data_IF_730610637989
#
_entry.id   IF_730610637989
#
_cell.length_a   1.000
_cell.length_b   1.000
_cell.length_c   1.000
_cell.angle_alpha   90.00
_cell.angle_beta   90.00
_cell.angle_gamma   90.00
#
_symmetry.space_group_name_H-M   'P 1'
#
loop_
_entity.id
_entity.type
_entity.pdbx_description
1 polymer ?
#
# COMPACT_ATOMS: atom_id res chain seq x y z
N UNK A 1 -8.02 -2.19 8.76
CA UNK A 1 -6.87 -1.34 7.98
C UNK A 1 -6.06 -1.58 9.92
N UNK A 2 -6.02 -1.58 10.85
CA UNK A 2 -5.31 -1.81 12.04
C UNK A 2 -5.31 -3.20 11.92
N UNK A 3 -5.72 -3.81 12.32
CA UNK A 3 -5.73 -5.15 12.44
C UNK A 3 -5.02 -6.66 10.95
N UNK A 4 -5.34 -5.47 9.93
CA UNK A 4 -5.53 -6.39 8.55
C UNK A 4 -4.32 -6.43 7.83
N UNK A 5 -4.24 -4.53 8.14
CA UNK A 5 -2.98 -4.76 7.26
C UNK A 5 -1.35 -4.06 8.26
N UNK A 6 -2.05 -3.05 9.22
CA UNK A 6 -1.13 -2.58 9.96
C UNK A 6 -0.09 -3.04 11.09
N UNK A 7 -0.76 -3.87 11.73
CA UNK A 7 -0.35 -5.05 12.45
C UNK A 7 0.27 -6.07 11.96
N UNK A 8 -0.38 -7.35 11.05
CA UNK A 8 0.49 -8.22 9.68
C UNK A 8 1.31 -7.63 9.21
N UNK A 9 1.33 -6.87 8.49
CA UNK A 9 2.09 -5.94 7.48
C UNK A 9 3.10 -5.16 7.76
N UNK A 10 2.63 -4.27 8.30
CA UNK A 10 3.15 -2.74 8.09
C UNK A 10 4.65 -2.57 9.10
N UNK A 11 3.79 -3.11 10.80
CA UNK A 11 4.69 -3.21 11.37
C UNK A 11 6.16 -3.86 11.58
N UNK A 12 5.89 -5.29 11.16
CA UNK A 12 7.14 -6.28 10.85
C UNK A 12 8.27 -6.18 10.20
N UNK A 13 7.70 -5.22 9.18
CA UNK A 13 8.51 -5.20 7.85
C UNK A 13 9.42 -3.72 7.83
N UNK A 14 8.76 -3.09 9.15
CA UNK A 14 9.07 -1.64 9.11
C UNK A 14 10.60 -1.80 10.35
N UNK A 15 9.96 -2.75 11.37
CA UNK A 15 10.94 -3.05 12.43
C UNK A 15 12.18 -4.17 11.48
N UNK A 16 11.77 -4.88 11.08
CA UNK A 16 13.39 -5.49 10.34
C UNK A 16 14.09 -4.72 9.29
N UNK A 17 13.57 -3.44 8.72
CA UNK A 17 14.06 -3.02 8.08
C UNK A 17 14.51 -1.28 8.22
N UNK A 18 14.15 -0.97 9.50
CA UNK A 18 13.93 0.38 10.17
C UNK A 18 13.65 1.77 8.98
N UNK A 19 13.04 1.53 8.31
CA UNK A 19 11.83 2.47 7.30
C UNK A 19 11.24 3.35 7.78
N UNK A 20 10.74 4.22 6.77
CA UNK A 20 9.43 5.24 7.24
C UNK A 20 8.28 5.09 6.67
N UNK A 21 7.12 4.94 7.03
CA UNK A 21 6.41 4.85 6.58
C UNK A 21 5.66 5.69 5.54
N UNK A 22 5.34 5.66 4.35
CA UNK A 22 4.33 6.79 3.47
C UNK A 22 3.00 6.15 3.05
N UNK A 23 2.07 7.02 3.60
CA UNK A 23 0.35 6.65 2.93
C UNK A 23 -0.50 8.39 2.80
N UNK A 24 -1.21 7.71 1.79
CA UNK A 24 -1.66 9.16 1.94
C UNK A 24 -2.93 9.69 2.67
N UNK A 25 -3.83 10.56 3.14
CA UNK A 25 -4.37 11.36 3.93
C UNK A 25 -5.91 10.54 3.70
N UNK A 26 -5.68 9.58 3.33
CA UNK A 26 -7.38 8.66 3.20
C UNK A 26 -7.74 8.44 4.44
N UNK A 27 -9.27 8.64 4.95
CA UNK A 27 -10.14 8.30 5.62
C UNK A 27 -9.11 7.15 6.63
N UNK A 28 -9.40 6.18 6.58
CA UNK A 28 -8.83 5.16 7.41
C UNK A 28 -7.13 4.94 7.63
N UNK A 29 -6.63 6.15 7.05
CA UNK A 29 -5.27 6.24 7.45
C UNK A 29 -5.00 7.23 8.59
N UNK A 30 -5.71 8.11 8.30
CA UNK A 30 -5.73 9.35 9.49
C UNK A 30 -6.61 9.18 10.62
N UNK A 31 -7.81 8.28 10.64
CA UNK A 31 -8.59 7.66 11.21
C UNK A 31 -7.97 7.37 12.87
N UNK A 32 -8.47 8.39 14.18
CA UNK A 32 -7.55 8.23 15.54
C UNK A 32 -7.14 6.93 15.46
N UNK A 33 -7.78 5.74 15.56
CA UNK A 33 -7.77 4.53 16.11
C UNK A 33 -6.23 3.82 15.04
N UNK A 34 -6.33 4.49 13.75
CA UNK A 34 -5.05 3.90 13.35
C UNK A 34 -3.74 4.71 13.56
N UNK A 35 -3.82 6.08 13.87
CA UNK A 35 -2.67 6.93 14.25
C UNK A 35 -2.30 6.60 15.78
N UNK A 36 -2.88 6.90 16.33
CA UNK A 36 -2.84 6.39 18.04
C UNK A 36 -2.11 4.65 17.60
N UNK A 37 -2.68 3.63 16.72
CA UNK A 37 -2.09 2.73 16.96
C UNK A 37 -0.31 2.73 16.16
N UNK A 38 0.18 3.84 15.67
CA UNK A 38 1.52 3.48 14.56
C UNK A 38 1.84 4.22 15.43
N UNK A 39 1.48 5.16 16.22
CA UNK A 39 2.42 5.79 17.58
C UNK A 39 2.39 4.95 18.54
N UNK A 40 1.82 4.32 19.15
CA UNK A 40 1.93 3.00 20.14
C UNK A 40 3.10 1.82 19.78
N UNK A 41 2.86 1.35 18.60
CA UNK A 41 3.80 0.45 17.68
C UNK A 41 5.23 1.29 17.18
N UNK A 42 5.58 2.63 17.39
CA UNK A 42 6.57 3.08 17.08
C UNK A 42 6.84 3.08 15.83
N UNK A 43 6.02 3.39 14.86
CA UNK A 43 5.99 3.69 13.16
C UNK A 43 6.19 5.03 13.01
N UNK A 44 7.03 5.47 12.47
CA UNK A 44 7.56 6.71 11.58
C UNK A 44 6.80 6.49 10.61
N UNK A 45 5.96 8.20 10.79
CA UNK A 45 5.14 8.10 9.42
C UNK A 45 5.58 9.08 8.88
N UNK A 46 5.65 9.27 7.46
CA UNK A 46 6.05 10.36 6.52
C UNK A 46 5.18 11.70 6.27
N UNK A 47 5.49 12.76 6.72
CA UNK A 47 4.22 13.87 6.17
C UNK A 47 4.31 14.02 5.21
N UNK A 48 2.79 14.05 4.62
CA UNK A 48 2.48 13.76 3.16
C UNK A 48 1.58 14.86 3.07
N UNK A 49 1.80 15.58 1.92
CA UNK A 49 0.37 16.63 1.69
C UNK A 49 -0.45 16.05 0.85
N UNK A 50 -1.84 17.01 1.06
CA UNK A 50 -3.16 16.36 0.71
C UNK A 50 -3.21 16.72 -0.89
N UNK A 51 -3.61 15.82 -1.33
CA UNK A 51 -3.79 15.77 -3.13
C UNK A 51 -2.30 15.88 -4.06
N UNK A 52 -1.01 14.91 -3.57
CA UNK A 52 -0.14 15.33 -3.71
C UNK A 52 0.00 13.52 -4.73
N UNK A 53 -1.04 12.99 -5.05
CA UNK A 53 -0.96 11.53 -6.05
C UNK A 53 0.10 11.94 -6.48
N UNK A 54 0.73 12.49 -7.76
CA UNK A 54 1.85 12.73 -8.36
C UNK A 54 2.72 12.37 -7.60
N UNK A 55 3.13 12.50 -6.45
CA UNK A 55 4.38 12.45 -5.85
C UNK A 55 4.33 10.92 -5.25
N UNK A 56 3.25 10.67 -5.44
CA UNK A 56 3.30 8.96 -4.30
C UNK A 56 4.30 7.64 -5.71
N UNK A 57 4.86 7.14 -4.82
CA UNK A 57 5.74 6.26 -5.45
C UNK A 57 4.67 4.67 -5.96
N UNK A 58 3.92 4.58 -5.49
CA UNK A 58 2.54 3.44 -5.37
C UNK A 58 2.43 3.92 -6.56
N UNK A 59 1.76 5.16 -7.14
CA UNK A 59 0.90 5.11 -8.18
C UNK A 59 1.66 4.95 -9.35
N UNK A 60 3.53 4.95 -9.60
CA UNK A 60 4.09 5.25 -10.44
C UNK A 60 4.40 3.31 -10.67
N UNK A 61 4.28 2.30 -10.02
CA UNK A 61 4.00 1.05 -9.72
C UNK A 61 2.97 0.70 -10.04
N UNK A 62 1.41 0.84 -9.59
CA UNK A 62 0.62 0.46 -10.14
C UNK A 62 0.22 0.79 -11.38
N UNK A 63 0.78 2.36 -12.08
CA UNK A 63 0.84 2.06 -13.38
C UNK A 63 1.66 1.31 -14.42
N UNK A 64 2.54 0.76 -13.63
CA UNK A 64 3.53 0.10 -14.17
C UNK A 64 3.13 -1.72 -14.64
N UNK A 65 2.52 -2.18 -13.61
CA UNK A 65 1.54 -2.93 -13.01
C UNK A 65 0.43 -3.12 -13.94
N UNK A 66 -0.68 -1.41 -14.11
CA UNK A 66 -1.64 -2.06 -15.21
C UNK A 66 -1.14 -2.51 -16.84
N UNK A 67 0.17 -2.12 -16.70
CA UNK A 67 0.52 -1.78 -18.39
C UNK A 67 0.83 -3.42 -18.32
N UNK A 68 1.68 -3.70 -17.45
CA UNK A 68 2.16 -5.41 -17.91
C UNK A 68 0.86 -6.40 -17.87
N UNK A 69 0.08 -6.05 -16.74
CA UNK A 69 -1.40 -6.90 -16.43
C UNK A 69 -2.34 -6.60 -18.33
N UNK A 70 -2.03 -5.59 -18.60
CA UNK A 70 -3.10 -5.48 -20.35
C UNK A 70 -2.55 -6.40 -21.47
N UNK A 71 -1.09 -6.35 -21.07
CA UNK A 71 0.10 -7.35 -22.02
C UNK A 71 -0.27 -9.01 -22.30
N UNK A 72 -1.07 -9.25 -20.69
CA UNK A 72 -1.16 -10.39 -20.45
C UNK A 72 -2.12 -11.31 -21.45
N UNK A 73 -1.82 -12.87 -21.84
CA UNK A 73 -2.71 -13.10 -23.16
C UNK A 73 -3.10 -14.67 -22.77
N UNK A 74 -4.10 -15.49 -22.41
CA UNK A 74 -5.31 -14.13 -22.30
C UNK A 74 -5.53 -13.39 -21.71
N UNK A 75 -6.64 -12.22 -22.15
CA UNK A 75 -6.77 -11.12 -20.61
C UNK A 75 -7.49 -12.54 -19.63
N UNK A 76 -7.04 -11.60 -18.78
CA UNK A 76 -8.00 -11.98 -17.21
C UNK A 76 -9.52 -11.60 -17.61
N UNK A 77 -10.62 -12.69 -16.90
CA UNK A 77 -11.33 -12.41 -17.72
C UNK A 77 -12.92 -12.68 -16.04
N UNK A 78 -11.96 -12.52 -15.07
CA UNK A 78 -12.43 -12.69 -13.70
C UNK A 78 -11.24 -12.50 -13.16
N UNK A 79 -12.10 -11.86 -11.51
CA UNK A 79 -11.36 -11.81 -10.27
C UNK A 79 -10.19 -12.69 -10.01
N UNK A 80 -10.14 -14.06 -9.78
CA UNK A 80 -9.02 -15.38 -9.93
C UNK A 80 -8.29 -15.31 -10.68
N UNK A 81 -8.02 -14.91 -12.19
CA UNK A 81 -7.20 -15.10 -13.42
C UNK A 81 -6.81 -13.53 -12.82
N UNK A 82 -7.14 -12.25 -12.46
CA UNK A 82 -6.75 -11.45 -12.27
C UNK A 82 -5.71 -11.06 -11.26
N UNK A 83 -6.29 -11.90 -9.84
CA UNK A 83 -5.46 -12.32 -9.26
C UNK A 83 -3.90 -13.03 -9.43
N UNK A 84 -3.96 -14.43 -10.17
CA UNK A 84 -3.06 -15.08 -10.31
C UNK A 84 -2.24 -13.80 -11.26
N UNK A 85 -2.75 -13.46 -12.35
CA UNK A 85 -1.85 -12.42 -12.90
C UNK A 85 -1.13 -11.19 -11.90
N UNK A 86 -1.84 -10.75 -11.03
CA UNK A 86 -0.98 -9.71 -10.48
C UNK A 86 0.26 -10.70 -9.49
N UNK A 87 0.14 -11.59 -8.89
CA UNK A 87 0.78 -12.40 -8.16
C UNK A 87 2.24 -13.23 -9.11
N UNK A 88 2.13 -13.01 -10.19
CA UNK A 88 3.02 -13.69 -11.59
C UNK A 88 4.14 -12.25 -11.81
N UNK A 89 3.65 -11.07 -11.72
CA UNK A 89 4.41 -10.24 -11.99
C UNK A 89 5.34 -9.16 -11.45
#
# INVERSE_FOLDING_TARGET
YCDEILRPIVVPFIHDHHFMLQHDNAQPHVARICTQFLEAENIPVLAWPAYSLDMSPIEHVWGALDRRIRQHVPVSANIQQLRTAIEEE
#
